data_IF_447137075595
#
_entry.id   IF_447137075595
#
_cell.length_a   1.000
_cell.length_b   1.000
_cell.length_c   1.000
_cell.angle_alpha   90.00
_cell.angle_beta   90.00
_cell.angle_gamma   90.00
#
_symmetry.space_group_name_H-M   'P 1'
#
loop_
_entity.id
_entity.type
_entity.pdbx_description
1 polymer ?
#
# COMPACT_ATOMS: atom_id res chain seq x y z
N UNK A 1 -2.84 16.63 4.31
CA UNK A 1 -4.13 16.29 4.12
C UNK A 1 -4.48 14.72 4.66
N UNK A 2 -5.68 14.20 4.93
CA UNK A 2 -5.87 12.88 4.78
C UNK A 2 -7.13 12.72 4.30
N UNK A 3 -7.12 11.74 3.43
CA UNK A 3 -8.03 10.98 2.72
C UNK A 3 -8.14 9.80 3.46
N UNK A 4 -9.45 9.02 3.66
CA UNK A 4 -10.37 7.77 4.12
C UNK A 4 -11.36 7.63 3.18
N UNK A 5 -11.31 5.97 2.59
CA UNK A 5 -12.27 5.44 1.73
C UNK A 5 -12.07 4.23 2.15
N UNK A 6 -13.60 3.68 1.65
CA UNK A 6 -13.82 2.06 2.17
C UNK A 6 -14.15 1.79 0.47
N UNK A 7 -13.40 0.48 0.91
CA UNK A 7 -13.38 -0.26 -0.65
C UNK A 7 -13.62 -1.61 -0.52
N UNK A 8 -14.32 -2.44 -1.47
CA UNK A 8 -13.84 -3.51 -1.81
C UNK A 8 -13.20 -4.00 -3.10
N UNK A 9 -12.50 -5.22 -3.01
CA UNK A 9 -11.21 -5.38 -4.07
C UNK A 9 -11.35 -7.14 -4.01
N UNK A 10 -11.15 -7.37 -5.38
CA UNK A 10 -11.40 -8.86 -5.72
C UNK A 10 -10.17 -9.51 -5.09
N UNK A 11 -9.84 -10.31 -4.45
CA UNK A 11 -9.49 -11.06 -3.23
C UNK A 11 -9.06 -10.85 -2.29
N UNK A 12 -9.64 -9.77 -1.34
CA UNK A 12 -9.82 -9.69 -0.21
C UNK A 12 -11.00 -9.90 0.49
N UNK A 13 -11.39 -10.46 1.69
CA UNK A 13 -12.50 -11.13 2.29
C UNK A 13 -13.34 -9.48 2.81
N UNK A 14 -14.24 -8.97 2.96
CA UNK A 14 -14.83 -7.81 3.31
C UNK A 14 -14.62 -6.91 2.46
N UNK A 15 -14.83 -5.50 3.29
CA UNK A 15 -14.22 -4.23 3.07
C UNK A 15 -12.87 -3.58 4.08
N UNK A 16 -12.32 -2.98 2.91
CA UNK A 16 -10.99 -2.11 3.60
C UNK A 16 -11.25 -1.20 3.37
N UNK A 17 -10.76 -0.16 4.20
CA UNK A 17 -10.15 0.93 4.75
C UNK A 17 -8.91 1.48 4.61
N UNK A 18 -9.17 2.19 3.26
CA UNK A 18 -7.69 2.84 2.61
C UNK A 18 -7.69 3.91 3.45
N UNK A 19 -6.40 4.37 4.07
CA UNK A 19 -6.13 5.91 4.13
C UNK A 19 -4.73 6.55 3.83
N UNK A 20 -5.02 7.67 3.24
CA UNK A 20 -4.16 8.13 2.68
C UNK A 20 -4.00 9.50 3.68
N UNK A 21 -2.61 9.54 3.83
CA UNK A 21 -1.63 11.01 4.51
C UNK A 21 -1.06 11.77 3.74
N UNK A 22 -1.32 12.73 2.78
CA UNK A 22 -0.36 13.47 2.15
C UNK A 22 0.60 14.15 3.35
N UNK A 23 1.67 13.73 2.91
CA UNK A 23 2.87 14.07 4.19
C UNK A 23 2.73 15.46 4.75
N UNK A 24 2.63 16.04 5.94
CA UNK A 24 2.87 16.96 5.97
C UNK A 24 3.84 17.53 6.43
N UNK A 25 4.34 18.97 6.73
CA UNK A 25 5.56 19.52 7.03
C UNK A 25 6.41 18.62 8.23
N UNK A 26 7.12 18.37 8.45
CA UNK A 26 7.70 17.59 9.85
C UNK A 26 7.50 18.35 11.02
N UNK A 27 7.10 19.50 11.34
CA UNK A 27 6.44 19.74 12.59
C UNK A 27 4.86 19.58 12.87
N UNK A 28 4.35 19.16 11.99
CA UNK A 28 2.95 18.87 11.32
C UNK A 28 2.71 17.53 12.19
N UNK A 29 3.88 16.47 11.52
CA UNK A 29 3.61 15.51 12.20
C UNK A 29 4.59 14.94 13.12
N UNK A 30 4.93 15.69 13.65
CA UNK A 30 5.68 15.61 15.42
C UNK A 30 4.59 15.99 16.52
N UNK A 31 3.69 17.01 15.79
CA UNK A 31 2.63 17.97 16.60
C UNK A 31 1.48 16.38 16.47
N UNK A 32 0.87 15.78 15.80
CA UNK A 32 0.62 14.70 15.34
C UNK A 32 0.40 13.50 15.98
N UNK A 33 1.97 13.12 15.67
CA UNK A 33 2.88 12.10 16.35
C UNK A 33 2.66 12.05 18.07
N UNK A 34 2.86 13.68 19.01
CA UNK A 34 2.35 13.66 20.16
C UNK A 34 1.35 12.49 20.42
N UNK A 35 0.03 12.10 20.00
CA UNK A 35 -0.86 11.25 20.18
C UNK A 35 -0.63 10.07 19.90
N UNK A 36 -0.02 9.41 18.99
CA UNK A 36 0.03 7.99 19.18
C UNK A 36 0.54 7.45 20.46
N UNK A 37 0.72 6.64 20.85
CA UNK A 37 1.01 5.68 21.66
C UNK A 37 2.72 5.68 22.13
N UNK A 38 2.84 5.54 23.29
CA UNK A 38 4.42 5.91 23.90
C UNK A 38 5.19 4.80 23.24
N UNK A 39 5.41 3.27 22.90
CA UNK A 39 6.17 2.72 22.90
C UNK A 39 6.27 3.22 20.66
N UNK A 40 5.27 3.69 20.21
CA UNK A 40 5.38 3.88 19.09
C UNK A 40 6.54 5.20 19.03
N UNK A 41 6.19 6.53 19.94
CA UNK A 41 7.18 7.46 19.62
C UNK A 41 8.45 7.09 20.00
N UNK A 42 8.68 6.22 20.87
CA UNK A 42 9.93 5.70 21.37
C UNK A 42 10.49 5.11 20.14
N UNK A 43 9.80 4.48 18.96
CA UNK A 43 10.30 3.65 18.09
C UNK A 43 10.89 4.41 17.41
N UNK A 44 10.18 6.03 17.12
CA UNK A 44 10.23 7.09 15.71
C UNK A 44 11.45 7.79 16.46
N UNK A 45 11.60 7.80 17.68
CA UNK A 45 12.82 8.51 18.33
C UNK A 45 14.41 7.40 17.97
N UNK A 46 14.32 6.13 17.89
CA UNK A 46 15.39 5.73 17.33
C UNK A 46 15.86 6.07 15.70
N UNK A 47 15.18 6.45 14.94
CA UNK A 47 15.66 6.44 13.30
C UNK A 47 16.03 8.25 13.60
N UNK A 48 17.72 7.94 13.09
CA UNK A 48 18.64 8.73 12.82
C UNK A 48 18.10 9.42 11.67
N UNK A 49 17.92 9.44 10.87
CA UNK A 49 17.17 10.00 9.51
C UNK A 49 16.17 10.69 9.78
N UNK A 50 15.79 11.67 9.57
CA UNK A 50 14.73 12.58 9.80
C UNK A 50 13.26 12.16 8.92
N UNK A 51 13.82 11.82 7.57
CA UNK A 51 12.98 11.45 6.63
C UNK A 51 12.17 9.85 7.06
N UNK A 52 13.38 9.46 7.42
CA UNK A 52 12.69 8.04 7.99
C UNK A 52 11.65 8.09 9.38
N UNK A 53 12.00 8.66 9.97
CA UNK A 53 11.05 9.10 11.28
C UNK A 53 9.97 9.62 10.64
N UNK A 54 9.47 10.42 9.84
CA UNK A 54 8.70 11.28 9.59
C UNK A 54 7.51 10.45 8.43
N UNK A 55 8.28 9.80 7.71
CA UNK A 55 7.93 8.82 7.24
C UNK A 55 6.68 7.40 7.99
N UNK A 56 8.26 7.12 9.22
CA UNK A 56 7.11 6.01 10.28
C UNK A 56 5.87 6.96 10.75
N UNK A 57 6.22 7.81 11.30
CA UNK A 57 5.23 8.61 12.02
C UNK A 57 3.70 8.89 11.16
N UNK A 58 3.84 9.37 10.13
CA UNK A 58 3.10 9.64 9.00
C UNK A 58 2.21 8.55 8.69
N UNK A 59 3.33 7.04 8.68
CA UNK A 59 2.73 5.36 8.73
C UNK A 59 1.91 4.72 9.78
N UNK A 60 1.81 5.71 10.90
CA UNK A 60 1.49 5.29 11.81
C UNK A 60 -0.03 6.39 12.81
N UNK A 61 -0.02 7.34 11.74
CA UNK A 61 -1.81 8.43 11.89
C UNK A 61 -2.11 7.66 11.26
N UNK A 62 -1.66 7.12 10.05
CA UNK A 62 -2.48 6.74 8.81
C UNK A 62 -3.08 5.00 9.42
N UNK A 63 -2.28 4.28 10.11
CA UNK A 63 -3.14 3.43 10.11
C UNK A 63 -4.11 3.85 11.54
N UNK A 64 -3.87 4.73 12.35
CA UNK A 64 -4.77 4.51 13.88
C UNK A 64 -6.02 5.49 13.26
N UNK A 65 -5.75 6.04 12.24
CA UNK A 65 -7.05 6.51 11.31
C UNK A 65 -7.71 5.68 10.74
N UNK A 66 -7.17 4.69 10.07
CA UNK A 66 -7.88 3.44 9.72
C UNK A 66 -8.47 2.45 10.57
N UNK A 67 -7.67 1.81 11.70
CA UNK A 67 -8.74 1.22 12.68
C UNK A 67 -9.39 2.17 13.19
N UNK A 68 -9.40 2.85 13.44
CA UNK A 68 -10.78 3.88 14.02
C UNK A 68 -11.66 3.65 13.14
N UNK A 69 -11.80 4.34 11.99
CA UNK A 69 -12.54 4.36 10.77
C UNK A 69 -13.41 2.69 10.97
N UNK A 70 -12.54 1.22 10.60
CA UNK A 70 -12.95 0.05 10.92
C UNK A 70 -13.09 -0.09 12.22
N UNK A 71 -13.93 0.88 13.11
CA UNK A 71 -14.62 0.60 14.55
C UNK A 71 -13.86 0.18 15.47
N UNK A 72 -12.37 -0.17 15.23
CA UNK A 72 -11.83 -0.78 16.13
C UNK A 72 -11.49 0.57 17.72
N UNK A 73 -12.03 0.07 18.64
CA UNK A 73 -11.84 1.39 19.76
C UNK A 73 -10.90 0.88 20.42
N UNK A 74 -9.47 0.15 20.02
CA UNK A 74 -8.29 0.10 20.55
C UNK A 74 -7.41 0.60 20.08
N UNK A 75 -7.90 1.47 18.81
CA UNK A 75 -6.94 2.11 17.61
C UNK A 75 -5.83 2.95 18.69
N UNK A 76 -6.78 3.94 19.65
CA UNK A 76 -6.25 4.65 20.16
C UNK A 76 -5.31 4.25 21.59
N UNK A 77 -5.10 3.62 22.13
CA UNK A 77 -5.16 2.76 23.36
C UNK A 77 -4.02 1.82 22.83
N UNK A 78 -3.95 0.94 21.76
CA UNK A 78 -2.54 0.38 21.60
C UNK A 78 -1.63 0.61 20.68
N UNK A 79 -0.24 0.19 20.88
CA UNK A 79 0.31 0.34 20.11
C UNK A 79 0.65 -0.48 18.27
N UNK A 80 0.49 -0.23 17.60
CA UNK A 80 1.14 -0.77 16.16
C UNK A 80 2.52 -0.70 15.93
N UNK A 81 3.26 -2.24 17.07
CA UNK A 81 4.36 -1.88 16.55
C UNK A 81 4.92 -2.60 15.43
N UNK A 82 6.68 -3.41 15.39
CA UNK A 82 6.83 -4.23 14.41
C UNK A 82 7.22 -5.82 14.63
N UNK A 83 6.57 -6.50 14.04
CA UNK A 83 7.25 -8.25 14.41
C UNK A 83 8.63 -8.06 13.84
N UNK A 84 9.16 -9.44 14.34
CA UNK A 84 10.57 -9.91 14.06
C UNK A 84 11.00 -9.54 12.90
N UNK A 85 10.24 -9.61 11.68
CA UNK A 85 10.78 -8.98 10.13
C UNK A 85 10.52 -7.89 10.13
N UNK A 86 9.86 -7.05 10.68
CA UNK A 86 9.99 -5.72 10.58
C UNK A 86 8.68 -4.86 10.27
N UNK A 87 7.49 -5.90 9.75
CA UNK A 87 6.23 -5.64 9.93
C UNK A 87 5.25 -4.73 10.36
N UNK A 88 4.32 -4.00 10.07
CA UNK A 88 3.36 -3.60 11.10
C UNK A 88 2.38 -4.51 11.58
N UNK A 89 2.82 -4.49 13.17
CA UNK A 89 1.66 -5.59 13.95
C UNK A 89 1.17 -4.74 14.96
N UNK A 90 -0.24 -4.99 14.70
CA UNK A 90 -0.87 -4.22 16.32
C UNK A 90 -0.97 -5.35 17.00
N UNK A 91 -0.61 -4.55 18.45
CA UNK A 91 -0.17 -5.23 19.66
C UNK A 91 -1.09 -6.12 20.49
N UNK A 92 -2.79 -5.70 19.67
CA UNK A 92 -3.55 -6.93 20.44
C UNK A 92 -4.00 -8.49 19.78
N UNK A 93 -4.73 -9.29 20.26
CA UNK A 93 -5.16 -10.28 19.56
C UNK A 93 -6.36 -9.97 18.87
N UNK A 94 -6.77 -10.47 17.89
CA UNK A 94 -8.01 -10.31 16.84
C UNK A 94 -7.83 -9.19 16.10
N UNK A 95 -6.79 -8.22 16.00
CA UNK A 95 -6.17 -7.23 15.55
C UNK A 95 -7.10 -7.54 13.67
N UNK A 96 -7.08 -6.38 13.22
CA UNK A 96 -7.07 -6.21 11.81
C UNK A 96 -6.34 -6.43 11.47
N UNK A 97 -6.17 -7.12 9.72
CA UNK A 97 -5.11 -6.96 8.96
C UNK A 97 -4.80 -5.53 8.22
N UNK A 98 -3.31 -5.16 8.26
CA UNK A 98 -3.43 -3.98 7.90
C UNK A 98 -1.66 -4.09 7.22
N UNK A 99 -1.60 -3.10 6.34
CA UNK A 99 -0.46 -2.83 5.81
C UNK A 99 -0.30 -1.26 5.60
N UNK A 100 1.00 -1.02 5.66
CA UNK A 100 1.70 0.53 5.16
C UNK A 100 2.38 0.42 4.34
N UNK A 101 2.68 1.57 3.11
CA UNK A 101 3.45 2.01 2.65
C UNK A 101 3.53 3.08 2.30
N UNK A 102 4.60 4.35 1.87
CA UNK A 102 4.98 5.25 2.30
C UNK A 102 5.59 5.93 0.96
N UNK A 103 5.72 7.15 0.43
CA UNK A 103 6.81 7.95 -0.32
C UNK A 103 7.21 9.19 0.06
N UNK A 104 8.40 9.72 -0.26
CA UNK A 104 8.41 10.67 0.33
C UNK A 104 7.46 12.01 0.55
N UNK A 105 6.43 11.81 -0.07
CA UNK A 105 5.24 12.95 0.07
C UNK A 105 3.97 12.45 0.54
N UNK A 106 3.56 11.25 0.75
CA UNK A 106 2.49 10.75 0.84
C UNK A 106 2.82 9.16 2.18
N UNK A 107 2.19 8.77 3.15
CA UNK A 107 1.75 7.39 3.54
C UNK A 107 0.62 6.51 3.55
N UNK A 108 0.52 5.45 2.91
CA UNK A 108 -1.13 5.15 2.69
C UNK A 108 -0.77 3.89 3.86
N UNK A 109 -2.39 3.56 4.48
CA UNK A 109 -2.39 2.68 5.25
C UNK A 109 -3.99 2.00 4.98
N UNK A 110 -3.42 0.57 4.52
CA UNK A 110 -4.91 -0.43 4.57
C UNK A 110 -5.20 -1.27 5.93
N UNK A 111 -6.32 -1.36 6.04
CA UNK A 111 -7.14 -2.09 7.32
C UNK A 111 -8.00 -2.84 6.52
N UNK A 112 -8.18 -3.44 6.83
CA UNK A 112 -9.45 -4.94 6.54
C UNK A 112 -10.43 -4.79 8.11
N UNK A 113 -11.81 -4.41 7.76
CA UNK A 113 -12.95 -4.36 8.35
C UNK A 113 -13.07 -6.11 8.68
N UNK A 114 -13.18 -7.19 8.03
CA UNK A 114 -13.39 -8.11 7.98
C UNK A 114 -12.13 -9.21 9.01
N UNK A 115 -12.71 -9.54 9.89
CA UNK A 115 -11.87 -10.72 10.30
C UNK A 115 -11.20 -11.94 10.00
N UNK A 116 -11.85 -12.24 8.73
CA UNK A 116 -11.76 -13.01 7.87
C UNK A 116 -10.59 -13.08 7.08
N UNK A 117 -9.98 -11.40 6.75
CA UNK A 117 -9.20 -11.74 5.90
C UNK A 117 -7.68 -11.61 7.08
N UNK A 118 -6.51 -12.74 6.32
CA UNK A 118 -5.27 -13.20 7.30
C UNK A 118 -4.24 -11.88 7.02
N UNK A 119 -4.60 -11.59 6.01
CA UNK A 119 -3.67 -10.62 5.82
C UNK A 119 -3.46 -9.02 4.62
N UNK A 120 -3.11 -8.01 4.69
CA UNK A 120 -3.25 -7.28 3.58
C UNK A 120 -2.08 -6.89 3.10
N UNK A 121 -1.81 -6.50 2.31
CA UNK A 121 -0.61 -5.71 1.35
C UNK A 121 -0.89 -4.53 0.43
N UNK A 122 0.06 -3.33 1.11
CA UNK A 122 -0.91 -1.86 0.39
C UNK A 122 0.57 -1.54 -0.59
N UNK A 123 0.95 -0.72 -1.69
CA UNK A 123 2.04 -0.28 -2.00
C UNK A 123 1.01 1.04 -3.16
N UNK A 124 2.32 2.16 -2.64
CA UNK A 124 2.16 3.17 -3.20
C UNK A 124 3.73 4.34 -3.78
N UNK A 125 3.62 4.76 -5.18
CA UNK A 125 4.70 5.11 -6.09
C UNK A 125 4.17 6.18 -6.26
N UNK A 126 5.11 7.30 -6.49
CA UNK A 126 4.76 8.79 -7.81
C UNK A 126 4.89 8.19 -8.76
N UNK A 127 4.24 9.15 -9.86
CA UNK A 127 4.04 8.66 -11.27
C UNK A 127 5.47 9.82 -11.45
N UNK A 128 6.12 9.05 -11.79
CA UNK A 128 7.45 9.28 -12.61
C UNK A 128 8.17 8.67 -13.71
N UNK A 129 8.56 9.34 -14.79
CA UNK A 129 8.85 9.08 -15.97
C UNK A 129 10.03 8.30 -15.72
N UNK A 130 10.94 8.68 -15.31
CA UNK A 130 12.56 8.28 -15.02
C UNK A 130 12.62 7.13 -14.06
N UNK A 131 11.40 6.61 -13.09
CA UNK A 131 10.88 5.44 -12.44
C UNK A 131 10.76 4.62 -13.13
N UNK A 132 9.63 4.78 -14.09
CA UNK A 132 9.21 3.77 -15.27
C UNK A 132 10.37 3.27 -16.27
N UNK A 133 10.79 4.26 -16.52
CA UNK A 133 11.97 4.05 -17.40
C UNK A 133 13.48 2.84 -16.30
N UNK A 134 13.71 3.51 -15.03
CA UNK A 134 13.92 2.43 -14.71
C UNK A 134 13.82 0.77 -14.59
N UNK A 135 12.41 0.68 -14.00
CA UNK A 135 11.54 -0.14 -13.92
C UNK A 135 11.57 -1.54 -15.31
N UNK A 136 11.52 -0.85 -16.27
CA UNK A 136 11.18 -1.19 -17.52
C UNK A 136 12.57 -1.82 -17.73
N UNK A 137 13.63 -1.76 -17.46
CA UNK A 137 15.05 -1.86 -17.83
C UNK A 137 15.71 -2.89 -16.92
N UNK A 138 15.07 -2.56 -15.32
CA UNK A 138 15.78 -3.12 -14.59
C UNK A 138 14.56 -4.80 -14.04
N UNK A 139 13.22 -4.41 -13.90
CA UNK A 139 12.23 -4.98 -13.25
C UNK A 139 11.36 -5.83 -14.13
N UNK A 140 11.28 -5.56 -15.45
CA UNK A 140 10.17 -6.24 -16.28
C UNK A 140 10.52 -6.92 -17.33
N UNK A 141 9.75 -7.76 -17.32
CA UNK A 141 10.59 -9.04 -18.59
C UNK A 141 10.18 -8.18 -19.71
N UNK A 142 10.60 -8.60 -20.73
CA UNK A 142 10.16 -8.42 -22.66
C UNK A 142 8.65 -8.94 -22.83
N UNK A 143 8.30 -10.06 -21.84
CA UNK A 143 7.06 -10.70 -21.91
C UNK A 143 5.88 -9.44 -21.01
N UNK A 144 6.23 -9.46 -20.03
CA UNK A 144 5.65 -8.29 -19.06
C UNK A 144 5.57 -6.68 -19.61
N UNK A 145 6.54 -6.51 -20.60
CA UNK A 145 6.71 -4.97 -21.44
C UNK A 145 5.60 -5.17 -23.01
N UNK A 146 5.59 -6.49 -22.91
CA UNK A 146 4.18 -6.49 -24.21
C UNK A 146 2.61 -6.06 -23.39
N UNK A 147 2.25 -6.66 -22.25
CA UNK A 147 1.45 -7.00 -21.74
C UNK A 147 1.02 -5.41 -21.10
N UNK A 148 2.47 -4.24 -20.86
CA UNK A 148 2.12 -3.38 -20.46
C UNK A 148 1.77 -2.35 -21.61
N UNK A 149 2.20 -2.69 -22.79
CA UNK A 149 2.02 -1.95 -24.02
C UNK A 149 0.44 -1.49 -24.69
N UNK A 150 -0.24 -2.76 -23.84
CA UNK A 150 -1.39 -2.88 -24.64
C UNK A 150 -2.22 -2.47 -23.71
N UNK A 151 -1.86 -1.95 -22.41
CA UNK A 151 -2.89 -1.13 -21.61
C UNK A 151 -2.28 0.58 -21.15
N UNK A 152 -1.16 0.88 -21.42
CA UNK A 152 -0.38 2.06 -21.69
C UNK A 152 0.70 2.03 -22.68
N UNK A 153 0.19 2.10 -24.02
CA UNK A 153 0.88 2.65 -24.72
C UNK A 153 2.51 3.41 -24.85
N UNK A 154 2.04 4.15 -23.94
CA UNK A 154 3.36 5.18 -23.21
C UNK A 154 4.44 4.41 -22.30
N UNK A 155 4.23 3.62 -21.60
CA UNK A 155 4.65 2.41 -20.48
C UNK A 155 5.18 4.16 -19.48
N UNK A 156 3.87 4.48 -18.99
CA UNK A 156 4.84 5.75 -17.76
C UNK A 156 4.16 4.91 -16.92
N UNK A 157 2.67 4.68 -16.45
CA UNK A 157 1.96 4.53 -15.68
C UNK A 157 1.89 2.88 -15.35
N UNK A 158 1.84 2.14 -16.33
CA UNK A 158 1.59 0.45 -15.79
C UNK A 158 2.36 0.06 -15.75
N UNK A 159 4.07 -0.22 -16.04
CA UNK A 159 4.96 -0.06 -15.65
C UNK A 159 5.18 -0.28 -13.58
N UNK A 160 4.67 1.54 -12.99
CA UNK A 160 4.25 1.60 -11.87
C UNK A 160 3.67 1.01 -11.39
N UNK A 161 2.46 0.44 -11.66
CA UNK A 161 1.12 0.00 -11.25
C UNK A 161 1.66 -1.65 -11.41
N UNK A 162 2.45 -1.96 -12.38
CA UNK A 162 2.78 -3.63 -11.98
C UNK A 162 4.16 -3.88 -10.50
N UNK A 163 4.64 -2.67 -10.49
CA UNK A 163 5.66 -2.97 -9.67
C UNK A 163 5.09 -2.88 -8.12
N UNK A 164 3.88 -1.59 -7.98
CA UNK A 164 3.29 -1.52 -6.64
C UNK A 164 2.67 -2.67 -6.51
N UNK A 165 1.81 -3.36 -7.91
CA UNK A 165 0.93 -4.64 -7.30
C UNK A 165 2.09 -5.86 -6.73
N UNK A 166 3.43 -6.27 -7.09
CA UNK A 166 4.37 -7.32 -6.89
C UNK A 166 4.50 -6.40 -5.08
N UNK A 167 4.98 -5.63 -4.87
CA UNK A 167 5.06 -5.09 -3.68
C UNK A 167 4.00 -5.53 -2.53
N UNK A 168 2.90 -5.31 -2.69
CA UNK A 168 1.38 -5.26 -2.36
C UNK A 168 1.08 -6.71 -2.03
N UNK A 169 1.49 -7.67 -3.37
CA UNK A 169 1.57 -9.61 -2.96
C UNK A 169 2.72 -9.65 -2.13
N UNK A 170 4.08 -9.29 -2.22
CA UNK A 170 5.13 -9.26 -1.36
C UNK A 170 4.45 -9.36 0.04
N UNK A 171 3.98 -7.98 0.35
CA UNK A 171 3.54 -7.89 1.58
C UNK A 171 2.86 -8.76 2.22
N UNK A 172 1.52 -9.18 1.69
CA UNK A 172 0.42 -10.13 2.00
C UNK A 172 0.67 -11.57 2.13
N UNK A 173 1.79 -11.50 1.14
CA UNK A 173 2.23 -12.87 0.94
C UNK A 173 2.91 -13.53 2.05
N UNK A 174 3.94 -12.01 3.08
CA UNK A 174 4.99 -12.45 3.78
C UNK A 174 6.33 -13.09 2.88
N UNK A 175 6.25 -12.06 1.57
CA UNK A 175 7.57 -13.27 0.77
C UNK A 175 8.50 -12.58 1.38
N UNK A 176 9.78 -13.48 1.73
CA UNK A 176 10.99 -13.27 1.75
C UNK A 176 12.13 -13.28 0.54
N UNK A 177 11.29 -12.15 -0.82
CA UNK A 177 12.50 -12.16 -1.66
C UNK A 177 13.11 -10.96 -1.46
N UNK A 178 14.48 -11.16 -1.80
CA UNK A 178 15.18 -10.28 -2.20
C UNK A 178 15.08 -9.11 -3.50
N UNK A 179 15.53 -9.62 -4.39
CA UNK A 179 15.19 -8.56 -6.15
C UNK A 179 14.32 -9.90 -6.27
N UNK A 180 12.91 -8.79 -6.26
CA UNK A 180 11.80 -9.98 -7.10
C UNK A 180 11.43 -9.40 -8.61
N UNK A 181 12.18 -8.60 -9.36
CA UNK A 181 11.91 -8.38 -10.59
C UNK A 181 12.10 -9.61 -11.74
N UNK A 182 13.06 -10.58 -11.37
CA UNK A 182 12.92 -11.91 -11.58
C UNK A 182 12.06 -13.18 -11.51
N UNK A 183 11.52 -12.76 -9.92
CA UNK A 183 11.21 -14.17 -9.62
C UNK A 183 9.89 -13.76 -9.74
N UNK A 184 8.94 -12.84 -9.17
CA UNK A 184 7.56 -12.60 -9.20
C UNK A 184 7.19 -11.69 -10.75
N UNK A 185 6.43 -13.08 -11.10
CA UNK A 185 6.05 -12.23 -12.46
C UNK A 185 4.57 -12.06 -12.83
N UNK A 186 4.78 -11.23 -13.75
CA UNK A 186 2.78 -11.02 -13.60
C UNK A 186 2.26 -11.46 -15.34
N UNK A 187 1.21 -12.47 -14.71
CA UNK A 187 0.93 -13.18 -15.91
C UNK A 187 -0.34 -12.35 -16.85
N UNK A 188 -1.37 -11.97 -15.62
CA UNK A 188 -2.11 -10.70 -16.39
C UNK A 188 -2.10 -9.30 -15.51
N UNK A 189 -2.44 -8.16 -17.03
CA UNK A 189 -2.99 -7.32 -16.02
C UNK A 189 -4.04 -6.68 -17.20
N UNK A 190 -5.20 -6.15 -16.45
CA UNK A 190 -6.79 -6.18 -17.19
C UNK A 190 -7.28 -4.66 -16.57
N UNK A 191 -7.23 -3.78 -17.65
CA UNK A 191 -8.16 -2.74 -17.21
C UNK A 191 -9.72 -2.69 -16.49
N UNK A 192 -9.78 -1.96 -15.79
CA UNK A 192 -10.91 -2.08 -14.80
C UNK A 192 -11.43 -1.03 -14.78
N UNK A 193 -13.19 -0.88 -14.73
CA UNK A 193 -13.88 0.20 -14.64
C UNK A 193 -13.11 1.16 -13.15
N UNK A 194 -13.04 1.93 -12.96
CA UNK A 194 -12.60 3.01 -11.20
C UNK A 194 -14.39 2.42 -11.05
N UNK A 195 -13.40 1.87 -9.95
CA UNK A 195 -14.68 1.54 -8.87
C UNK A 195 -14.96 2.03 -7.43
N UNK A 196 -14.36 3.18 -7.53
CA UNK A 196 -14.36 4.24 -6.27
C UNK A 196 -15.06 5.61 -7.17
N UNK A 197 -16.26 4.97 -6.87
CA UNK A 197 -17.49 6.07 -7.71
C UNK A 197 -18.10 7.24 -6.68
N UNK A 198 -17.98 7.72 -5.51
CA UNK A 198 -17.94 8.63 -4.40
C UNK A 198 -17.16 10.05 -4.65
N UNK A 199 -17.92 11.04 -5.32
CA UNK A 199 -17.11 12.29 -4.82
C UNK A 199 -16.55 13.13 -4.13
N UNK A 200 -17.18 12.61 -2.67
CA UNK A 200 -17.29 12.61 -1.36
C UNK A 200 -15.68 12.85 -0.97
N UNK A 201 -15.01 11.34 -1.44
CA UNK A 201 -14.19 11.13 -1.07
C UNK A 201 -12.56 11.64 -1.53
N UNK A 202 -12.71 12.39 -2.47
CA UNK A 202 -11.55 13.09 -2.64
C UNK A 202 -10.31 12.40 -3.52
N UNK A 203 -10.70 11.16 -4.50
CA UNK A 203 -9.83 10.56 -4.86
C UNK A 203 -10.14 10.34 -6.13
N UNK A 204 -9.69 11.10 -7.28
CA UNK A 204 -9.97 11.10 -8.52
C UNK A 204 -9.10 10.10 -9.78
N UNK A 205 -9.94 8.80 -9.70
CA UNK A 205 -9.36 7.70 -10.09
C UNK A 205 -9.37 7.85 -12.07
N UNK A 206 -8.10 7.93 -12.27
CA UNK A 206 -8.00 8.18 -14.05
C UNK A 206 -7.86 6.97 -14.43
N UNK A 207 -6.81 5.90 -13.69
CA UNK A 207 -7.31 4.12 -14.01
C UNK A 207 -7.33 3.46 -13.05
N UNK A 208 -7.76 2.39 -13.55
CA UNK A 208 -7.70 1.11 -12.92
C UNK A 208 -7.06 -0.54 -13.28
N UNK A 209 -6.94 -1.25 -12.82
CA UNK A 209 -6.44 -2.52 -13.11
C UNK A 209 -6.11 -3.92 -12.49
N UNK A 210 -7.01 -4.84 -12.23
CA UNK A 210 -6.57 -6.44 -12.11
C UNK A 210 -5.21 -6.80 -12.50
N UNK A 211 -4.52 -7.12 -11.35
CA UNK A 211 -3.20 -7.49 -11.81
C UNK A 211 -2.85 -8.92 -11.38
N UNK A 212 -2.74 -9.73 -12.30
CA UNK A 212 -2.27 -11.31 -11.24
C UNK A 212 -0.15 -11.37 -11.64
N UNK A 213 -0.12 -11.76 -10.31
CA UNK A 213 1.13 -11.92 -10.11
C UNK A 213 2.31 -13.40 -9.73
N UNK A 214 2.55 -13.92 -9.79
CA UNK A 214 3.07 -15.40 -10.19
C UNK A 214 4.27 -15.42 -9.35
N UNK A 215 4.83 -16.46 -8.67
CA UNK A 215 5.41 -16.49 -7.70
C UNK A 215 5.65 -18.07 -7.74
N UNK A 216 6.86 -18.89 -8.40
CA UNK A 216 7.42 -20.47 -8.68
C UNK A 216 5.94 -21.28 -9.02
N UNK A 217 5.40 -22.07 -8.48
CA UNK A 217 4.72 -23.44 -8.32
C UNK A 217 3.36 -22.53 -7.14
N UNK A 218 3.68 -21.67 -6.79
CA UNK A 218 2.42 -21.26 -5.98
C UNK A 218 0.90 -20.65 -7.02
N UNK A 219 0.15 -20.54 -6.06
CA UNK A 219 -0.85 -20.06 -6.66
C UNK A 219 -0.92 -18.84 -7.17
N UNK A 220 -1.99 -18.57 -8.05
CA UNK A 220 -1.44 -16.76 -8.32
C UNK A 220 -2.10 -15.82 -7.33
N UNK A 221 -1.57 -14.46 -7.09
CA UNK A 221 -1.46 -13.97 -6.47
C UNK A 221 -2.35 -12.52 -7.20
N UNK A 222 -3.24 -11.87 -6.44
CA UNK A 222 -3.97 -10.53 -6.98
C UNK A 222 -3.79 -9.44 -6.34
N UNK A 223 -3.67 -8.53 -7.30
CA UNK A 223 -3.35 -7.10 -6.81
C UNK A 223 -4.52 -6.29 -7.59
N UNK A 224 -5.34 -5.26 -7.23
CA UNK A 224 -5.73 -4.33 -7.62
C UNK A 224 -4.85 -3.25 -7.97
N UNK A 225 -4.75 -2.63 -8.87
CA UNK A 225 -3.71 -1.51 -8.50
C UNK A 225 -4.44 -0.03 -9.53
N UNK A 226 -4.65 1.04 -9.18
CA UNK A 226 -5.02 2.20 -9.86
C UNK A 226 -4.27 3.43 -9.53
N UNK A 227 -4.67 4.02 -10.79
CA UNK A 227 -4.22 6.20 -10.48
C UNK A 227 -4.71 6.76 -10.38
N UNK A 228 -4.14 7.29 -8.83
CA UNK A 228 -5.40 8.91 -8.61
C UNK A 228 -4.42 9.81 -8.27
N UNK A 229 -4.32 11.00 -8.44
CA UNK A 229 -3.86 12.01 -7.59
C UNK A 229 -2.05 12.40 -7.98
N UNK A 230 -2.11 11.93 -9.14
CA UNK A 230 -0.43 11.91 -9.35
C UNK A 230 0.22 10.65 -8.86
N UNK A 231 -0.61 9.94 -7.99
CA UNK A 231 0.56 8.08 -7.77
C UNK A 231 -0.55 7.13 -8.26
N UNK A 232 0.44 5.90 -7.89
CA UNK A 232 -0.14 5.00 -7.94
C UNK A 232 -0.16 3.62 -7.11
N UNK A 233 -1.42 3.17 -6.74
CA UNK A 233 -1.47 2.76 -5.77
C UNK A 233 -1.44 1.14 -5.93
N UNK A 234 -1.43 0.11 -4.85
CA UNK A 234 -1.87 -0.96 -5.23
C UNK A 234 -2.37 -1.91 -4.01
N UNK A 235 -3.01 -2.93 -3.88
CA UNK A 235 -3.65 -3.25 -2.94
C UNK A 235 -4.11 -4.98 -2.86
N UNK A 236 -3.51 -5.85 -2.28
CA UNK A 236 -4.02 -6.83 -2.55
C UNK A 236 -4.25 -7.69 -0.41
N UNK A 237 -4.84 -8.93 -0.74
CA UNK A 237 -5.16 -9.85 0.07
C UNK A 237 -5.78 -10.72 0.23
N UNK A 238 -5.71 -11.47 1.73
CA UNK A 238 -5.97 -12.71 1.80
C UNK A 238 -6.55 -13.23 3.06
#
# INVERSE_FOLDING_TARGET
>A
MMRIERMHFEGAPGETVLVELTTPESALLARDGARLHEGERTLAQSFTAPARRDAFLAGRLAVHAGLANAGDSRAHRMPVLRDGRGRPQPSWADAPAISIAHTKIRAVAAVSTARTCKALGVDVEEIDAHRAEALLRMAISPEERKLLAEVDPQLVVAPIALWCAREACVKTHGLDVGWFGSVLQVSSIQPTPPRLTDAATGWDIEAAWNIEVRFESRAPMHAHAWQANGAVFALSGR
#
